data_IF_971436108218
#
_entry.id   IF_971436108218
#
_cell.length_a   1.000
_cell.length_b   1.000
_cell.length_c   1.000
_cell.angle_alpha   90.00
_cell.angle_beta   90.00
_cell.angle_gamma   90.00
#
_symmetry.space_group_name_H-M   'P 1'
#
loop_
_entity.id
_entity.type
_entity.pdbx_description
1 polymer ?
#
# COMPACT_ATOMS: atom_id res chain seq x y z
N UNK A 1 -10.61 -2.75 14.08
CA UNK A 1 -9.83 -2.54 14.16
C UNK A 1 -8.86 -3.42 12.97
N UNK A 2 -8.44 -2.64 12.73
CA UNK A 2 -7.32 -3.69 11.43
C UNK A 2 -6.83 -5.16 11.81
N UNK A 3 -6.97 -6.07 10.98
CA UNK A 3 -6.65 -7.20 11.44
C UNK A 3 -5.05 -7.63 12.19
N UNK A 4 -3.83 -6.70 11.26
CA UNK A 4 -2.51 -7.25 11.14
C UNK A 4 -2.30 -6.14 12.84
N UNK A 5 -2.53 -5.42 13.06
CA UNK A 5 -2.23 -4.20 14.49
C UNK A 5 -3.36 -5.08 15.96
N UNK A 6 -4.65 -5.80 15.44
CA UNK A 6 -4.82 -6.31 16.64
C UNK A 6 -3.60 -7.90 16.54
N UNK A 7 -3.05 -8.23 15.34
CA UNK A 7 -2.59 -9.73 15.64
C UNK A 7 -0.89 -8.99 16.27
N UNK A 8 -0.79 -7.82 15.89
CA UNK A 8 0.80 -7.44 16.55
C UNK A 8 0.79 -7.07 18.09
N UNK A 9 -0.41 -6.85 18.43
CA UNK A 9 -0.58 -6.28 20.00
C UNK A 9 -1.09 -7.14 21.04
N UNK A 10 -1.44 -8.47 20.64
CA UNK A 10 -2.27 -9.49 21.22
C UNK A 10 -1.78 -10.85 21.15
N UNK A 11 -1.08 -10.84 19.71
CA UNK A 11 -0.72 -12.53 19.60
C UNK A 11 0.64 -12.56 19.19
N UNK A 12 1.28 -11.37 19.05
CA UNK A 12 3.10 -11.29 19.08
C UNK A 12 3.11 -11.43 17.78
N UNK A 13 2.41 -10.99 17.06
CA UNK A 13 2.68 -11.12 15.72
C UNK A 13 3.99 -9.76 14.56
N UNK A 14 4.64 -10.38 13.98
CA UNK A 14 5.48 -9.47 13.64
C UNK A 14 6.03 -9.03 12.34
N UNK A 15 6.05 -7.92 11.98
CA UNK A 15 5.76 -7.68 10.37
C UNK A 15 7.73 -8.32 9.98
N UNK A 16 7.80 -9.03 8.66
CA UNK A 16 8.74 -9.73 8.22
C UNK A 16 9.17 -8.48 6.79
N UNK A 17 10.37 -7.93 6.50
CA UNK A 17 10.21 -7.44 5.34
C UNK A 17 10.48 -8.59 3.99
N UNK A 18 10.16 -8.31 3.13
CA UNK A 18 10.37 -8.83 2.14
C UNK A 18 10.54 -8.52 0.65
N UNK A 19 11.50 -8.88 -0.45
CA UNK A 19 11.17 -8.29 -1.32
C UNK A 19 11.26 -9.31 -2.73
N UNK A 20 10.77 -9.42 -3.75
CA UNK A 20 10.86 -10.05 -5.02
C UNK A 20 11.02 -9.26 -5.97
N UNK A 21 12.31 -9.90 -6.76
CA UNK A 21 12.72 -9.30 -7.65
C UNK A 21 12.93 -10.56 -8.65
N UNK A 22 12.99 -9.82 -10.34
CA UNK A 22 13.46 -10.58 -11.33
C UNK A 22 14.73 -11.13 -11.65
N UNK A 23 15.20 -12.41 -11.68
CA UNK A 23 16.30 -12.96 -12.08
C UNK A 23 17.11 -12.39 -13.69
N UNK A 24 15.98 -12.82 -14.25
CA UNK A 24 16.48 -12.99 -15.96
C UNK A 24 15.37 -12.28 -17.33
N UNK A 25 14.45 -12.54 -16.76
CA UNK A 25 13.36 -11.56 -17.59
C UNK A 25 12.45 -10.50 -17.45
N UNK A 26 12.60 -9.72 -18.25
CA UNK A 26 11.49 -8.48 -17.96
C UNK A 26 10.29 -8.86 -17.27
N UNK A 27 9.93 -8.23 -16.11
CA UNK A 27 8.46 -8.60 -15.18
C UNK A 27 7.56 -7.63 -16.39
N UNK A 28 6.70 -8.28 -17.15
CA UNK A 28 5.52 -7.87 -18.89
C UNK A 28 3.85 -7.49 -17.51
N UNK A 29 3.62 -6.18 -17.21
CA UNK A 29 2.90 -5.64 -16.65
C UNK A 29 1.45 -5.59 -17.68
N UNK A 30 0.60 -6.58 -18.37
CA UNK A 30 -0.32 -5.90 -18.92
C UNK A 30 -1.67 -5.36 -18.63
N UNK A 31 -1.87 -4.50 -18.60
CA UNK A 31 -3.03 -3.59 -18.38
C UNK A 31 -3.80 -3.88 -20.03
N UNK A 32 -4.85 -4.24 -19.48
CA UNK A 32 -5.87 -4.51 -20.73
C UNK A 32 -6.23 -3.35 -21.26
N UNK A 33 -5.79 -2.53 -21.41
CA UNK A 33 -6.55 -1.23 -22.39
C UNK A 33 -4.57 -0.03 -22.83
N UNK A 34 -3.89 -0.54 -22.23
CA UNK A 34 -2.77 0.18 -22.49
C UNK A 34 -1.18 -0.61 -22.72
N UNK A 35 -0.40 -0.15 -24.02
CA UNK A 35 0.77 -0.43 -23.92
C UNK A 35 1.07 -1.47 -22.70
N UNK A 36 1.76 -2.47 -23.47
CA UNK A 36 2.30 -3.84 -22.57
C UNK A 36 3.12 -3.03 -21.69
N UNK A 37 3.23 -3.03 -20.24
CA UNK A 37 3.97 -1.97 -19.89
C UNK A 37 5.40 -3.06 -19.38
N UNK A 38 6.18 -2.69 -19.98
CA UNK A 38 7.54 -3.59 -19.75
C UNK A 38 8.51 -2.90 -18.65
N UNK A 39 8.27 -3.64 -17.11
CA UNK A 39 9.58 -3.06 -15.94
C UNK A 39 10.67 -3.25 -16.65
N UNK A 40 11.90 -2.73 -16.12
CA UNK A 40 13.30 -3.12 -16.45
C UNK A 40 13.62 -4.39 -15.96
N UNK A 41 15.23 -5.02 -16.28
CA UNK A 41 15.93 -6.60 -16.41
C UNK A 41 15.66 -5.47 -14.53
N UNK A 42 15.76 -6.63 -13.12
CA UNK A 42 15.96 -6.19 -12.31
C UNK A 42 14.85 -5.86 -11.15
N UNK A 43 13.55 -5.41 -11.94
CA UNK A 43 13.12 -4.86 -11.27
C UNK A 43 11.89 -5.48 -9.65
N UNK A 44 12.11 -4.31 -9.04
CA UNK A 44 11.91 -5.34 -7.40
C UNK A 44 10.77 -4.57 -6.87
N UNK A 45 10.30 -5.88 -5.67
CA UNK A 45 9.29 -4.96 -5.02
C UNK A 45 9.11 -5.48 -3.99
N UNK A 46 8.89 -4.55 -2.62
CA UNK A 46 9.36 -4.38 -1.76
C UNK A 46 8.16 -4.37 -1.23
N UNK A 47 7.74 -5.09 -0.03
CA UNK A 47 6.85 -5.54 0.68
C UNK A 47 7.17 -6.09 1.95
N UNK A 48 6.13 -6.66 2.72
CA UNK A 48 6.13 -7.26 3.92
C UNK A 48 4.97 -8.31 4.24
N UNK A 49 5.58 -9.41 5.04
CA UNK A 49 4.33 -10.46 5.59
C UNK A 49 3.82 -10.01 6.96
N UNK A 50 3.09 -10.18 7.88
CA UNK A 50 3.03 -10.28 8.91
C UNK A 50 3.32 -11.82 9.77
N UNK A 51 4.70 -12.02 10.27
CA UNK A 51 5.19 -13.66 10.80
C UNK A 51 3.83 -14.03 12.04
N UNK A 52 3.24 -15.29 11.91
CA UNK A 52 3.02 -15.81 13.02
C UNK A 52 3.16 -17.09 13.28
N UNK A 53 2.92 -17.80 14.11
CA UNK A 53 2.82 -19.33 14.40
C UNK A 53 1.26 -19.79 14.31
N UNK A 54 1.41 -21.01 13.34
CA UNK A 54 0.38 -21.65 12.20
C UNK A 54 -0.23 -22.90 13.27
N UNK A 55 -1.54 -23.27 13.17
CA UNK A 55 -2.20 -24.07 13.84
C UNK A 55 -1.31 -25.64 14.15
N UNK A 56 -0.57 -25.96 12.91
CA UNK A 56 0.51 -27.33 13.27
C UNK A 56 2.00 -26.83 13.54
N UNK A 57 2.08 -25.97 14.39
CA UNK A 57 3.34 -25.14 15.16
C UNK A 57 4.91 -24.72 13.79
N UNK A 58 4.22 -24.41 12.80
CA UNK A 58 5.09 -23.82 11.84
C UNK A 58 4.78 -22.23 12.34
N UNK A 59 6.40 -21.84 11.62
CA UNK A 59 6.44 -20.31 12.17
C UNK A 59 6.26 -19.89 10.38
N UNK A 60 5.77 -18.49 9.68
CA UNK A 60 6.11 -18.19 8.62
C UNK A 60 4.56 -17.12 8.53
N UNK A 61 3.89 -16.40 7.46
CA UNK A 61 2.70 -16.18 7.31
C UNK A 61 1.65 -16.24 8.00
N UNK A 62 1.09 -15.37 8.78
CA UNK A 62 -0.24 -15.95 9.72
C UNK A 62 -1.47 -16.37 8.81
N UNK A 63 -1.84 -17.18 9.18
CA UNK A 63 -2.94 -17.86 8.56
C UNK A 63 -4.29 -16.79 8.21
N UNK A 64 -4.57 -15.94 9.14
CA UNK A 64 -5.45 -15.44 8.98
C UNK A 64 -5.61 -14.17 8.55
N UNK A 65 -3.96 -13.51 8.01
CA UNK A 65 -4.09 -12.60 7.40
C UNK A 65 -3.24 -12.81 6.26
N UNK A 66 -2.64 -14.25 5.80
CA UNK A 66 -2.25 -14.55 4.18
C UNK A 66 -2.38 -15.77 4.21
N UNK A 67 -3.77 -15.74 3.46
CA UNK A 67 -4.29 -17.09 3.34
C UNK A 67 -3.47 -18.66 2.58
N UNK A 68 -3.49 -19.39 3.29
CA UNK A 68 -2.59 -20.70 3.21
C UNK A 68 -1.18 -20.12 3.76
N UNK A 69 -1.20 -19.11 4.53
CA UNK A 69 0.60 -18.92 4.92
C UNK A 69 1.17 -18.63 3.76
N UNK A 70 0.78 -18.22 1.93
CA UNK A 70 1.68 -18.27 0.89
C UNK A 70 1.63 -16.81 0.55
N UNK A 71 1.28 -15.48 0.93
CA UNK A 71 1.05 -14.78 0.70
C UNK A 71 1.78 -13.05 1.43
N UNK A 72 1.75 -11.89 0.61
CA UNK A 72 2.39 -10.90 1.52
C UNK A 72 1.72 -9.53 0.53
N UNK A 73 2.11 -8.66 1.40
CA UNK A 73 1.84 -7.07 1.05
C UNK A 73 2.55 -6.05 0.16
N UNK A 74 2.44 -5.66 -0.76
CA UNK A 74 3.49 -4.93 -1.62
C UNK A 74 3.33 -3.75 -0.77
N UNK A 75 4.27 -2.91 -0.89
CA UNK A 75 4.24 -1.11 0.10
C UNK A 75 3.57 -0.80 -1.47
N UNK A 76 4.15 -1.11 -2.49
CA UNK A 76 3.06 -0.06 -3.89
C UNK A 76 1.79 0.00 -3.50
N UNK A 77 0.98 -1.15 -3.34
CA UNK A 77 -0.35 -1.34 -3.15
C UNK A 77 -0.88 -0.65 -2.13
N UNK A 78 -0.21 -1.16 -0.74
CA UNK A 78 -0.48 -0.74 0.53
C UNK A 78 -0.71 0.75 0.91
N UNK A 79 0.74 1.46 0.47
CA UNK A 79 0.47 2.59 0.57
C UNK A 79 -0.33 3.35 -0.16
N UNK A 80 -1.05 3.15 -1.54
CA UNK A 80 -1.65 3.79 -1.95
C UNK A 80 -2.82 3.48 -1.30
N UNK A 81 -3.19 2.58 -1.12
CA UNK A 81 -4.88 1.98 -0.71
C UNK A 81 -4.56 2.84 0.86
N UNK A 82 -3.59 2.94 1.79
CA UNK A 82 -3.84 3.76 2.62
C UNK A 82 -3.81 5.43 2.84
N UNK A 83 -3.10 6.17 2.05
CA UNK A 83 -3.26 7.31 1.49
C UNK A 83 -4.46 7.70 0.31
N UNK A 84 -5.22 6.96 -0.37
CA UNK A 84 -6.51 7.00 -0.62
C UNK A 84 -7.66 7.48 0.54
N UNK A 85 -7.35 6.22 0.85
CA UNK A 85 -8.39 6.17 2.10
C UNK A 85 -8.31 7.45 3.51
N UNK A 86 -7.03 7.72 3.62
CA UNK A 86 -6.43 8.89 4.71
C UNK A 86 -7.43 10.04 3.84
N UNK A 87 -6.63 10.21 2.62
CA UNK A 87 -7.09 11.89 2.07
C UNK A 87 -8.74 11.51 2.13
N UNK A 88 -9.85 10.40 1.99
CA UNK A 88 -11.11 10.28 2.08
C UNK A 88 -11.97 10.58 2.89
N UNK A 89 -11.47 10.39 3.86
CA UNK A 89 -11.68 10.41 5.47
C UNK A 89 -11.76 11.67 5.66
N UNK A 90 -10.31 12.47 5.79
CA UNK A 90 -9.78 14.05 5.86
C UNK A 90 -10.83 14.86 5.15
N UNK A 91 -10.94 14.61 3.57
CA UNK A 91 -11.88 15.31 2.96
C UNK A 91 -13.46 14.91 3.97
N UNK A 92 -13.78 13.93 4.11
CA UNK A 92 -15.52 14.06 4.58
C UNK A 92 -15.67 14.61 5.80
N UNK A 93 -14.58 14.32 6.84
CA UNK A 93 -14.33 15.33 7.90
C UNK A 93 -14.37 16.70 7.91
N UNK A 94 -13.41 17.05 7.23
CA UNK A 94 -13.33 18.54 6.70
C UNK A 94 -14.61 18.87 6.31
N UNK A 95 -15.35 18.13 5.53
CA UNK A 95 -16.67 18.81 5.06
C UNK A 95 -17.90 19.08 6.03
N UNK A 96 -17.62 18.04 7.49
CA UNK A 96 -18.48 17.53 8.42
C UNK A 96 -18.57 18.65 9.10
N UNK A 97 -17.20 19.65 9.30
CA UNK A 97 -16.90 20.18 10.44
C UNK A 97 -16.99 21.92 9.83
N UNK A 98 -17.00 22.05 8.42
CA UNK A 98 -17.49 23.05 7.79
C UNK A 98 -18.97 23.25 7.59
N UNK A 99 -19.52 22.46 7.34
CA UNK A 99 -21.01 22.47 7.11
C UNK A 99 -21.47 22.75 8.57
N UNK A 100 -20.62 22.01 10.01
CA UNK A 100 -21.26 21.88 11.32
C UNK A 100 -21.24 23.49 11.90
N UNK A 101 -19.71 23.81 11.64
CA UNK A 101 -19.26 25.28 12.25
C UNK A 101 -20.37 26.52 11.38
N UNK A 102 -20.58 26.23 10.10
CA UNK A 102 -21.78 27.22 9.50
C UNK A 102 -22.96 26.91 10.15
N UNK A 103 -23.68 25.68 10.63
CA UNK A 103 -24.83 25.92 10.68
C UNK A 103 -25.41 26.09 12.40
N UNK A 104 -24.02 25.87 13.07
CA UNK A 104 -23.76 26.36 14.80
C UNK A 104 -23.54 27.52 15.08
N UNK A 105 -22.64 27.92 14.24
CA UNK A 105 -21.72 29.55 14.60
C UNK A 105 -22.20 30.27 13.90
N UNK A 106 -22.76 30.06 12.24
CA UNK A 106 -22.89 30.92 11.58
C UNK A 106 -21.88 31.52 10.52
N UNK A 107 -20.63 30.81 10.95
CA UNK A 107 -19.56 31.33 10.47
C UNK A 107 -18.75 30.46 9.46
N UNK A 108 -18.77 30.98 7.89
CA UNK A 108 -18.26 30.27 6.72
C UNK A 108 -16.39 29.87 6.97
N UNK A 109 -16.23 28.94 6.86
CA UNK A 109 -14.61 28.58 7.15
C UNK A 109 -14.42 27.68 5.74
N UNK A 110 -13.21 28.41 4.92
CA UNK A 110 -11.94 28.47 6.14
C UNK A 110 -11.74 30.51 6.17
N UNK A 111 -11.94 30.55 7.68
CA UNK A 111 -12.22 32.77 7.71
C UNK A 111 -11.08 33.57 6.90
N UNK A 112 -11.61 34.09 6.54
CA UNK A 112 -11.01 35.27 5.73
C UNK A 112 -9.64 35.67 6.27
N UNK A 113 -8.40 35.47 6.10
CA UNK A 113 -7.12 35.79 6.94
C UNK A 113 -6.80 34.90 8.24
N UNK A 114 -7.51 33.29 7.59
CA UNK A 114 -6.69 31.96 8.55
C UNK A 114 -5.89 31.55 7.88
N UNK A 115 -5.36 31.66 6.48
CA UNK A 115 -4.70 31.20 5.52
C UNK A 115 -3.36 31.46 6.01
N UNK A 116 -2.52 30.73 7.13
CA UNK A 116 -0.79 30.85 6.98
C UNK A 116 -0.74 29.64 6.61
N UNK A 117 -0.16 29.04 5.20
CA UNK A 117 0.27 27.76 4.69
C UNK A 117 1.52 27.07 5.64
N UNK A 118 0.52 26.58 6.25
CA UNK A 118 0.75 25.74 7.54
C UNK A 118 2.16 24.41 6.52
N UNK A 119 3.44 24.64 7.38
CA UNK A 119 4.37 23.42 6.73
C UNK A 119 4.16 22.28 6.41
N UNK A 120 2.79 21.95 6.82
CA UNK A 120 1.87 20.64 6.66
C UNK A 120 1.37 20.45 5.21
N UNK A 121 1.05 21.15 4.58
CA UNK A 121 0.60 21.55 3.47
C UNK A 121 1.97 20.83 2.17
N UNK A 122 3.08 21.13 2.32
CA UNK A 122 4.20 20.47 1.66
C UNK A 122 4.51 19.26 1.92
N UNK A 123 4.10 19.07 3.24
CA UNK A 123 4.52 17.48 3.39
C UNK A 123 3.37 16.91 2.61
N UNK A 124 1.87 17.18 2.62
CA UNK A 124 1.16 16.18 2.26
C UNK A 124 1.39 16.48 0.55
N UNK A 125 1.81 17.27 -0.16
CA UNK A 125 2.15 17.64 -1.91
C UNK A 125 3.00 16.60 -1.98
N UNK A 126 4.70 16.50 -1.54
CA UNK A 126 5.59 15.78 -1.18
C UNK A 126 5.38 13.96 -1.28
N UNK A 127 4.46 14.25 -0.50
CA UNK A 127 3.65 12.58 0.30
C UNK A 127 2.72 11.84 -1.30
N UNK A 128 2.15 13.29 -1.44
CA UNK A 128 1.02 12.74 -2.75
C UNK A 128 1.75 12.77 -4.16
N UNK A 129 2.88 13.35 -4.32
CA UNK A 129 3.95 12.77 -5.57
C UNK A 129 5.04 11.71 -5.16
N UNK A 130 5.49 11.41 -4.04
CA UNK A 130 6.36 10.46 -4.00
C UNK A 130 5.13 8.85 -4.03
N UNK A 131 3.62 9.17 -3.46
CA UNK A 131 3.14 7.93 -3.98
C UNK A 131 2.29 7.50 -5.03
N UNK A 132 1.98 8.75 -5.91
CA UNK A 132 1.63 8.88 -7.27
C UNK A 132 2.73 8.16 -8.12
N UNK A 133 4.36 8.27 -8.04
CA UNK A 133 5.55 8.10 -8.26
C UNK A 133 5.97 6.22 -7.92
N UNK A 134 5.00 6.13 -7.38
CA UNK A 134 5.58 4.27 -6.79
C UNK A 134 4.99 3.77 -8.07
N UNK A 135 5.61 2.43 -8.40
CA UNK A 135 5.41 1.65 -9.76
C UNK A 135 3.99 0.91 -9.97
N UNK A 136 3.11 0.76 -10.55
CA UNK A 136 2.28 -0.38 -10.41
C UNK A 136 2.87 -1.34 -10.36
N UNK A 137 3.12 -2.22 -9.65
CA UNK A 137 3.64 -3.43 -9.39
C UNK A 137 3.65 -3.61 -8.02
N UNK A 138 2.84 -5.39 -8.20
CA UNK A 138 2.24 -5.45 -6.42
C UNK A 138 2.78 -7.20 -7.01
N UNK A 139 2.51 -7.52 -5.86
CA UNK A 139 2.82 -9.03 -5.61
C UNK A 139 1.57 -9.77 -6.12
N UNK A 140 1.93 -11.32 -6.41
CA UNK A 140 0.36 -12.29 -7.15
C UNK A 140 -0.52 -12.30 -6.37
N UNK A 141 -0.45 -12.25 -5.27
CA UNK A 141 -1.88 -12.16 -4.48
C UNK A 141 -2.82 -10.75 -4.31
N UNK A 142 -2.09 -9.62 -5.24
CA UNK A 142 -2.21 -8.63 -5.39
C UNK A 142 -3.19 -8.28 -6.49
N UNK A 143 -3.41 -8.90 -7.37
CA UNK A 143 -3.64 -8.32 -8.68
C UNK A 143 -4.96 -8.20 -9.21
N UNK A 144 -5.50 -9.08 -8.25
CA UNK A 144 -7.43 -8.44 -8.26
C UNK A 144 -7.44 -7.67 -7.31
N UNK A 145 -7.05 -7.59 -6.35
CA UNK A 145 -7.27 -6.54 -5.25
C UNK A 145 -7.29 -4.97 -5.90
N UNK A 146 -8.46 -4.32 -5.11
CA UNK A 146 -8.92 -3.23 -5.51
C UNK A 146 -7.79 -1.95 -4.91
N UNK A 147 -7.23 -1.66 -6.11
CA UNK A 147 -6.15 -0.88 -5.48
C UNK A 147 -6.06 1.13 -6.33
N UNK A 148 -6.27 1.74 -5.96
CA UNK A 148 -6.53 3.38 -6.07
C UNK A 148 -5.55 3.36 -7.37
N UNK A 149 -5.75 4.30 -8.26
CA UNK A 149 -4.80 4.77 -8.83
C UNK A 149 -5.04 5.93 -8.66
N UNK A 150 -3.80 6.54 -8.18
CA UNK A 150 -3.33 8.35 -7.46
C UNK A 150 -2.14 8.75 -8.76
N UNK A 151 -2.75 10.13 -9.19
CA UNK A 151 -2.07 10.87 -10.07
C UNK A 151 -1.81 12.31 -9.03
N UNK A 152 -0.54 13.15 -9.16
CA UNK A 152 -0.62 14.00 -8.75
C UNK A 152 -0.11 15.32 -9.74
N UNK A 153 -0.60 16.32 -9.95
CA UNK A 153 0.28 16.97 -11.01
C UNK A 153 0.48 18.61 -10.25
N UNK A 154 2.02 18.92 -10.51
CA UNK A 154 2.24 20.58 -10.06
C UNK A 154 2.47 21.19 -11.06
N UNK A 155 1.30 22.24 -11.41
CA UNK A 155 1.64 23.62 -12.15
C UNK A 155 2.15 24.66 -11.51
N UNK A 156 2.87 25.34 -12.41
CA UNK A 156 3.20 26.78 -11.63
C UNK A 156 2.18 27.74 -10.79
N UNK A 157 1.10 27.47 -10.94
CA UNK A 157 -0.23 28.49 -10.37
C UNK A 157 -0.96 27.40 -9.26
N UNK A 158 -0.79 25.75 -9.63
CA UNK A 158 -2.02 24.83 -8.99
C UNK A 158 -1.49 23.56 -8.89
N UNK A 159 -1.89 22.81 -7.81
CA UNK A 159 -1.98 21.51 -8.09
C UNK A 159 -2.90 20.85 -7.90
N UNK A 160 -3.09 19.11 -8.99
CA UNK A 160 -3.88 18.86 -9.29
C UNK A 160 -3.78 17.30 -8.42
N UNK A 161 -4.69 16.64 -7.69
CA UNK A 161 -4.38 15.15 -7.26
C UNK A 161 -5.19 14.47 -7.69
N UNK A 162 -5.80 13.17 -8.67
CA UNK A 162 -6.62 12.62 -8.91
C UNK A 162 -6.91 11.40 -7.94
N UNK A 163 -8.06 11.26 -7.33
CA UNK A 163 -7.61 9.96 -6.58
C UNK A 163 -8.74 8.69 -7.77
N UNK A 164 -8.40 8.09 -7.96
CA UNK A 164 -9.42 6.84 -8.96
C UNK A 164 -9.93 5.36 -8.11
N UNK A 165 -11.15 4.71 -7.52
CA UNK A 165 -11.00 3.86 -7.39
C UNK A 165 -12.36 3.40 -8.14
N UNK A 166 -12.33 1.91 -8.53
CA UNK A 166 -10.86 0.99 -8.39
C UNK A 166 -10.12 1.46 -9.88
N UNK A 167 -8.74 1.62 -9.57
CA UNK A 167 -7.90 2.06 -10.97
C UNK A 167 -7.65 1.12 -11.86
N UNK A 168 -7.36 1.53 -13.15
CA UNK A 168 -6.94 0.47 -14.27
C UNK A 168 -5.95 -0.70 -13.75
N UNK A 169 -6.90 -2.21 -14.14
CA UNK A 169 -6.11 -3.17 -13.84
C UNK A 169 -5.96 -4.38 -15.01
N UNK A 170 -4.88 -4.94 -14.31
CA UNK A 170 -4.51 -5.94 -15.10
C UNK A 170 -2.83 -6.48 -15.12
N UNK A 171 -2.54 -7.33 -14.16
CA UNK A 171 -0.99 -7.58 -13.88
C UNK A 171 -1.33 -9.15 -14.43
N UNK A 172 -0.14 -9.49 -15.03
CA UNK A 172 0.58 -10.66 -14.71
C UNK A 172 2.19 -10.70 -14.81
N UNK A 173 2.63 -11.97 -14.19
CA UNK A 173 3.88 -11.95 -14.06
C UNK A 173 4.47 -13.27 -15.38
N UNK A 174 5.73 -12.89 -16.25
CA UNK A 174 6.38 -13.74 -16.69
C UNK A 174 7.43 -13.50 -16.29
N UNK A 175 8.03 -15.12 -16.01
CA UNK A 175 9.86 -15.16 -15.43
C UNK A 175 10.05 -15.53 -14.62
N UNK A 176 11.21 -16.07 -13.97
CA UNK A 176 12.10 -16.67 -13.06
C UNK A 176 11.91 -15.41 -11.97
N UNK A 177 11.88 -15.54 -10.43
CA UNK A 177 11.20 -14.25 -9.73
C UNK A 177 12.30 -14.89 -8.23
N UNK A 178 12.87 -14.23 -7.90
CA UNK A 178 13.90 -14.48 -6.87
C UNK A 178 13.00 -13.75 -5.27
N UNK A 179 13.17 -14.73 -4.03
CA UNK A 179 12.14 -14.02 -3.15
C UNK A 179 13.57 -14.02 -1.68
N UNK A 180 13.25 -13.10 -1.42
CA UNK A 180 14.29 -12.61 -0.48
C UNK A 180 13.63 -12.09 0.58
N UNK A 181 13.66 -12.39 2.07
CA UNK A 181 12.70 -12.53 3.25
C UNK A 181 13.79 -12.44 4.56
N UNK A 182 13.16 -11.52 5.19
CA UNK A 182 13.80 -11.84 6.79
C UNK A 182 13.20 -12.72 7.65
N UNK A 183 13.28 -13.49 8.04
CA UNK A 183 13.12 -14.67 9.15
C UNK A 183 13.71 -14.85 10.22
N UNK A 184 13.02 -14.51 11.73
CA UNK A 184 14.34 -14.57 12.73
C UNK A 184 13.77 -16.14 13.22
N UNK A 185 14.94 -16.98 13.62
CA UNK A 185 14.74 -18.33 13.60
C UNK A 185 15.05 -18.46 15.58
N UNK A 186 14.33 -19.00 16.00
CA UNK A 186 14.76 -19.98 17.11
C UNK A 186 15.35 -21.26 16.92
N UNK A 187 15.58 -21.43 18.55
CA UNK A 187 16.64 -22.80 18.92
C UNK A 187 14.79 -23.86 19.29
N UNK A 188 13.71 -23.72 19.35
CA UNK A 188 12.51 -24.05 19.81
C UNK A 188 11.93 -24.76 18.29
N UNK A 189 11.78 -23.57 17.22
CA UNK A 189 10.60 -24.15 16.27
C UNK A 189 11.54 -24.84 15.15
N UNK A 190 10.14 -25.86 14.92
CA UNK A 190 11.22 -26.79 14.14
C UNK A 190 11.20 -26.34 12.70
N UNK A 191 10.23 -26.17 12.16
CA UNK A 191 9.46 -26.13 10.58
C UNK A 191 9.34 -24.17 10.67
N UNK A 192 9.60 -23.67 9.64
CA UNK A 192 9.22 -22.60 8.97
C UNK A 192 8.53 -22.09 7.41
N UNK A 193 7.74 -21.35 7.32
CA UNK A 193 7.11 -21.56 5.85
C UNK A 193 7.37 -20.09 5.48
N UNK A 194 7.69 -20.19 4.57
CA UNK A 194 8.32 -19.20 3.76
C UNK A 194 7.40 -18.47 2.46
N UNK A 195 6.74 -16.81 2.54
CA UNK A 195 5.75 -16.72 1.53
C UNK A 195 6.24 -17.26 0.29
N UNK A 196 5.00 -17.41 -0.40
CA UNK A 196 5.28 -18.43 -1.91
C UNK A 196 5.76 -19.20 -1.90
N UNK A 197 6.05 -20.42 -1.09
CA UNK A 197 6.41 -21.73 -0.95
C UNK A 197 5.55 -22.47 -0.17
#
# INVERSE_FOLDING_TARGET
MSPIVNKIKHNGGQLRSMVIYSRDRRIVTKPIRKKIQIFPRDARIVGYFLEGVHPNGNIGPDIEIHPNGKSAISLNRDLRYHFANLYRIGRHLKNAIVKTVHHVETIDLPYPGSIRHTSCQYDLESIAEKISNLPSLFYQNEFDKETPNIQFYRNLKDTELILETPGSRYMNWEGEVAIFCQMQVDPVSRTYQLPYW
#
